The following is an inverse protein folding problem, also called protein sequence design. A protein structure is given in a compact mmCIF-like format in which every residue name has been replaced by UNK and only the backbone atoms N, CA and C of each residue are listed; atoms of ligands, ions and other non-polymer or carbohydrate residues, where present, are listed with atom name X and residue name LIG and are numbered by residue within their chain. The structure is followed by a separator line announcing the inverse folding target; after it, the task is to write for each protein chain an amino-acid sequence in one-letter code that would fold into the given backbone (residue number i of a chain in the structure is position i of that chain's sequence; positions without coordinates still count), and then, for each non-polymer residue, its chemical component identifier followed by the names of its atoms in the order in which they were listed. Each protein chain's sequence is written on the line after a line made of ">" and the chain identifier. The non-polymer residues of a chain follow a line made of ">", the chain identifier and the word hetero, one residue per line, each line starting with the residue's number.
data_IF_785212300973
#
_entry.id   IF_785212300973
#
_cell.length_a   1.000
_cell.length_b   1.000
_cell.length_c   1.000
_cell.angle_alpha   90.00
_cell.angle_beta   90.00
_cell.angle_gamma   90.00
#
_symmetry.space_group_name_H-M   'P 1'
#
loop_
_entity.id
_entity.type
_entity.pdbx_description
1 polymer ?
#
# COMPACT_ATOMS: atom_id res chain seq x y z
N UNK A 1 -33.52 -19.88 -9.84
CA UNK A 1 -32.86 -19.09 -9.67
C UNK A 1 -32.08 -17.80 -9.64
N UNK A 2 -32.26 -16.85 -9.72
CA UNK A 2 -30.80 -15.84 -9.87
C UNK A 2 -30.08 -16.13 -8.99
N UNK A 3 -28.37 -16.12 -9.55
CA UNK A 3 -27.62 -16.33 -8.26
C UNK A 3 -27.30 -14.85 -7.98
N UNK A 4 -27.33 -14.82 -6.97
CA UNK A 4 -27.36 -13.77 -5.57
C UNK A 4 -25.80 -13.15 -5.68
N UNK A 5 -25.17 -12.73 -6.34
CA UNK A 5 -23.68 -11.96 -6.31
C UNK A 5 -23.53 -11.50 -4.87
N UNK A 6 -23.16 -12.52 -3.49
CA UNK A 6 -22.38 -11.29 -2.49
C UNK A 6 -21.48 -10.54 -2.82
N UNK A 7 -21.32 -8.98 -2.83
CA UNK A 7 -20.38 -8.23 -3.00
C UNK A 7 -18.82 -8.59 -2.41
N UNK A 8 -17.97 -8.75 -2.85
CA UNK A 8 -16.78 -9.33 -2.44
C UNK A 8 -16.48 -7.78 -2.17
N UNK A 9 -16.26 -8.09 -0.30
CA UNK A 9 -15.80 -7.15 0.41
C UNK A 9 -13.97 -7.34 0.76
N UNK A 10 -13.04 -6.23 0.06
CA UNK A 10 -12.06 -5.84 0.38
C UNK A 10 -11.37 -4.96 1.31
N UNK A 11 -11.13 -5.62 2.64
CA UNK A 11 -10.86 -4.65 3.42
C UNK A 11 -9.14 -4.92 3.79
N UNK A 12 -8.49 -3.64 4.98
CA UNK A 12 -7.67 -3.62 5.02
C UNK A 12 -7.54 -3.36 7.22
N UNK A 13 -5.82 -4.44 7.27
CA UNK A 13 -5.69 -3.34 8.77
C UNK A 13 -4.22 -3.78 9.10
N UNK A 14 -3.90 -3.35 9.73
CA UNK A 14 -2.40 -3.60 10.70
C UNK A 14 -1.82 -5.16 10.67
N UNK A 15 -0.91 -5.28 9.97
CA UNK A 15 -0.29 -6.80 10.51
C UNK A 15 0.29 -7.13 11.68
N UNK A 16 -0.59 -8.22 12.37
CA UNK A 16 0.24 -8.38 14.12
C UNK A 16 0.73 -9.83 13.99
N UNK A 17 1.07 -10.09 15.03
CA UNK A 17 1.94 -11.12 15.13
C UNK A 17 1.22 -12.68 15.20
N UNK A 18 -0.37 -12.32 15.49
CA UNK A 18 -0.85 -13.46 15.36
C UNK A 18 -1.01 -13.87 13.53
N UNK A 19 -0.67 -13.34 13.03
CA UNK A 19 -1.05 -13.64 11.03
C UNK A 19 -0.19 -13.63 10.51
N UNK A 20 1.02 -13.79 11.52
CA UNK A 20 2.19 -14.32 10.76
C UNK A 20 2.16 -15.74 10.15
N UNK A 21 1.28 -16.81 10.61
CA UNK A 21 1.18 -18.44 10.06
C UNK A 21 0.47 -18.26 8.61
N UNK A 22 -0.24 -17.27 8.71
CA UNK A 22 -1.46 -17.27 7.21
C UNK A 22 -0.42 -15.99 6.19
N UNK A 23 0.16 -15.37 6.45
CA UNK A 23 1.04 -14.61 5.55
C UNK A 23 2.31 -15.56 5.27
N UNK A 24 2.91 -16.28 6.24
CA UNK A 24 3.77 -17.10 5.89
C UNK A 24 3.39 -18.10 4.62
N UNK A 25 2.05 -18.66 4.38
CA UNK A 25 1.43 -19.12 3.46
C UNK A 25 1.86 -18.48 2.13
N UNK A 26 1.39 -17.26 2.09
CA UNK A 26 1.81 -16.48 0.80
C UNK A 26 3.22 -16.33 0.39
N UNK A 27 3.92 -15.96 1.32
CA UNK A 27 5.47 -15.93 1.23
C UNK A 27 6.14 -16.78 0.57
N UNK A 28 5.63 -17.97 1.36
CA UNK A 28 6.48 -19.50 0.96
C UNK A 28 6.01 -19.96 -1.06
N UNK A 29 4.22 -19.31 -1.46
CA UNK A 29 3.69 -19.87 -2.75
C UNK A 29 4.60 -18.47 -3.64
N UNK A 30 4.89 -17.22 -2.76
CA UNK A 30 5.45 -16.05 -3.93
C UNK A 30 6.90 -15.89 -4.20
N UNK A 31 8.09 -16.05 -3.14
CA UNK A 31 9.48 -16.27 -3.36
C UNK A 31 10.09 -17.65 -3.21
N UNK A 32 11.02 -17.54 -3.72
CA UNK A 32 11.98 -18.94 -3.99
C UNK A 32 12.87 -18.96 -2.47
N UNK A 33 13.22 -17.55 -1.96
CA UNK A 33 13.77 -17.28 -1.06
C UNK A 33 13.10 -16.72 0.09
N UNK A 34 11.95 -17.38 0.88
CA UNK A 34 10.99 -16.39 1.56
C UNK A 34 11.74 -16.10 2.62
N UNK A 35 11.17 -14.98 3.54
CA UNK A 35 11.14 -14.81 4.88
C UNK A 35 10.50 -15.38 5.59
N UNK A 36 11.48 -16.07 6.54
CA UNK A 36 10.94 -17.29 7.57
C UNK A 36 10.07 -16.36 9.04
N UNK A 37 9.38 -17.19 9.49
CA UNK A 37 8.91 -16.51 11.06
C UNK A 37 9.57 -15.53 11.93
N UNK A 38 11.03 -16.60 12.02
CA UNK A 38 11.62 -15.05 12.53
C UNK A 38 12.02 -13.89 12.16
N UNK A 39 11.93 -13.65 11.48
CA UNK A 39 11.98 -11.85 10.20
C UNK A 39 10.86 -11.69 10.04
N UNK A 40 9.94 -11.95 10.06
CA UNK A 40 8.34 -11.03 10.60
C UNK A 40 8.04 -11.07 11.71
N UNK A 41 8.21 -11.69 12.61
CA UNK A 41 8.24 -11.57 14.23
C UNK A 41 9.62 -10.35 14.37
N UNK A 42 10.84 -10.61 14.12
CA UNK A 42 11.60 -9.26 14.54
C UNK A 42 11.04 -7.67 13.84
N UNK A 43 10.70 -8.21 12.55
CA UNK A 43 10.14 -6.60 11.74
C UNK A 43 8.80 -6.32 12.80
N UNK A 44 7.97 -7.11 12.90
CA UNK A 44 6.57 -6.96 13.88
C UNK A 44 7.50 -6.00 15.34
N UNK A 45 7.95 -6.27 15.57
CA UNK A 45 8.57 -5.92 17.18
C UNK A 45 9.04 -4.24 17.05
N UNK A 46 9.74 -4.15 15.85
CA UNK A 46 9.92 -2.72 15.79
C UNK A 46 9.12 -1.92 16.00
N UNK A 47 9.14 -0.82 16.92
CA UNK A 47 8.04 0.25 16.93
C UNK A 47 7.84 1.40 15.73
N UNK A 48 8.93 1.54 14.86
CA UNK A 48 8.90 1.87 13.29
C UNK A 48 8.80 1.32 12.19
N UNK A 49 8.38 0.02 12.46
CA UNK A 49 7.67 -0.60 10.96
C UNK A 49 6.02 -0.31 11.07
N UNK A 50 5.70 -0.58 9.72
CA UNK A 50 3.84 -0.41 9.57
C UNK A 50 3.94 -1.57 8.65
N UNK A 51 3.63 -2.52 9.18
CA UNK A 51 2.95 -3.60 8.30
C UNK A 51 1.33 -3.48 8.50
N UNK A 52 1.23 -4.37 6.86
CA UNK A 52 -0.68 -4.19 6.68
C UNK A 52 -0.51 -5.14 6.20
N UNK A 53 -2.48 -5.39 6.36
CA UNK A 53 -3.01 -6.77 5.69
C UNK A 53 -3.58 -6.34 4.63
N UNK A 54 -4.18 -7.41 3.72
CA UNK A 54 -5.52 -7.03 2.44
C UNK A 54 -6.13 -8.42 2.75
N UNK A 55 -7.43 -8.28 2.99
CA UNK A 55 -7.95 -9.54 3.01
C UNK A 55 -9.59 -9.20 2.08
N UNK A 56 -10.32 -10.38 1.72
CA UNK A 56 -11.11 -10.79 1.08
C UNK A 56 -11.96 -11.58 1.98
N UNK A 57 -12.81 -10.85 2.31
CA UNK A 57 -13.71 -11.64 3.56
C UNK A 57 -13.04 -11.87 4.58
N UNK A 58 -12.74 -13.03 5.03
CA UNK A 58 -11.90 -13.33 6.31
C UNK A 58 -10.46 -13.67 5.98
N UNK A 59 -10.19 -13.74 5.19
CA UNK A 59 -9.08 -14.38 4.50
C UNK A 59 -7.82 -12.96 3.71
N UNK A 60 -6.75 -13.93 4.69
CA UNK A 60 -5.84 -12.94 4.36
C UNK A 60 -5.34 -13.07 3.31
N UNK A 61 -5.44 -12.07 1.69
CA UNK A 61 -5.28 -11.92 0.10
C UNK A 61 -3.68 -11.79 -0.26
N UNK A 62 -2.65 -10.43 1.21
CA UNK A 62 -1.42 -10.64 1.09
C UNK A 62 -1.23 -9.03 2.10
N UNK A 63 -0.03 -8.98 1.97
CA UNK A 63 0.66 -7.69 3.08
C UNK A 63 1.66 -7.22 2.67
N UNK A 64 2.01 -6.27 3.12
CA UNK A 64 3.21 -5.14 3.13
C UNK A 64 3.92 -4.89 4.81
N UNK A 65 5.01 -4.50 4.43
CA UNK A 65 6.00 -4.27 5.31
C UNK A 65 6.94 -3.13 5.13
N UNK A 66 6.81 -2.11 5.58
CA UNK A 66 7.68 -1.03 5.68
C UNK A 66 8.35 -0.53 6.68
N UNK A 67 9.32 0.01 6.89
CA UNK A 67 10.28 0.11 8.21
C UNK A 67 10.30 1.85 7.95
N UNK A 68 10.04 2.65 8.76
CA UNK A 68 9.85 3.95 8.76
C UNK A 68 10.81 4.64 9.50
N UNK A 69 11.51 5.96 8.78
CA UNK A 69 12.72 6.72 9.27
C UNK A 69 12.14 8.16 8.76
N UNK A 70 11.42 9.23 9.95
CA UNK A 70 11.34 10.03 9.54
C UNK A 70 10.05 10.18 8.76
N UNK A 71 10.33 10.95 7.92
CA UNK A 71 9.17 11.18 6.65
C UNK A 71 9.44 10.53 5.24
N UNK A 72 10.18 9.52 5.51
CA UNK A 72 10.76 8.25 4.44
C UNK A 72 10.66 7.13 4.93
N UNK A 73 10.44 6.14 4.09
CA UNK A 73 10.50 4.38 4.74
C UNK A 73 11.27 3.80 3.63
N UNK A 74 11.95 2.26 4.13
CA UNK A 74 12.32 1.51 3.08
C UNK A 74 10.93 0.18 3.15
N UNK A 75 10.51 0.18 1.86
CA UNK A 75 9.54 -0.55 1.89
C UNK A 75 10.55 -2.30 1.84
N UNK A 76 9.97 -3.16 3.00
CA UNK A 76 10.78 -4.19 2.75
C UNK A 76 10.25 -5.41 1.93
N UNK A 77 8.68 -5.36 1.99
CA UNK A 77 8.35 -6.50 1.07
C UNK A 77 6.51 -6.40 1.15
N UNK A 78 6.37 -6.46 0.06
CA UNK A 78 4.83 -6.08 -0.20
C UNK A 78 4.56 -7.37 -1.12
N UNK A 79 3.74 -8.18 -0.49
CA UNK A 79 2.83 -9.53 -1.90
C UNK A 79 1.92 -9.87 -1.82
N UNK A 80 1.07 -9.99 -2.50
CA UNK A 80 -0.03 -10.38 -2.84
C UNK A 80 0.02 -12.11 -3.49
N UNK A 81 -0.54 -12.75 -2.57
CA UNK A 81 -1.24 -14.19 -3.15
C UNK A 81 -1.22 -14.22 -4.42
N UNK A 82 -0.67 -15.48 -5.20
CA UNK A 82 -0.58 -15.44 -6.74
C UNK A 82 -1.67 -15.54 -7.37
N UNK A 83 -2.61 -16.74 -6.85
CA UNK A 83 -4.06 -16.46 -7.15
C UNK A 83 -4.39 -15.14 -7.22
N UNK A 84 -4.24 -14.38 -6.41
CA UNK A 84 -4.81 -13.24 -6.44
C UNK A 84 -4.07 -12.12 -7.03
N UNK A 85 -3.38 -12.13 -7.85
CA UNK A 85 -2.14 -11.43 -8.45
C UNK A 85 -2.90 -10.93 -9.85
N UNK A 86 -2.22 -9.46 -10.33
CA UNK A 86 -2.74 -8.88 -11.66
C UNK A 86 -3.80 -8.61 -11.79
N UNK A 87 -4.76 -8.43 -10.42
CA UNK A 87 -6.22 -7.97 -10.41
C UNK A 87 -6.19 -6.43 -10.02
N UNK A 88 -5.25 -5.82 -9.51
CA UNK A 88 -4.62 -4.81 -9.17
C UNK A 88 -5.10 -4.30 -7.36
N UNK A 89 -4.70 -5.88 -6.89
CA UNK A 89 -4.63 -5.82 -5.54
C UNK A 89 -3.52 -4.94 -4.77
N UNK A 90 -2.15 -5.42 -5.05
CA UNK A 90 -1.09 -4.52 -4.50
C UNK A 90 -0.73 -3.30 -5.05
N UNK A 91 -1.23 -2.53 -6.16
CA UNK A 91 -1.54 -1.35 -5.91
C UNK A 91 -2.54 -0.59 -4.65
N UNK A 92 -3.39 -1.33 -4.46
CA UNK A 92 -4.55 -0.65 -3.26
C UNK A 92 -3.71 -0.94 -2.28
N UNK A 93 -3.14 -2.26 -1.98
CA UNK A 93 -2.07 -2.31 -0.73
C UNK A 93 -0.84 -1.36 -0.28
N UNK A 94 -0.27 -1.29 -1.33
CA UNK A 94 0.87 -0.03 -1.52
C UNK A 94 -0.14 1.60 -1.01
N UNK A 95 -1.33 1.78 -1.43
CA UNK A 95 -2.12 2.89 -1.22
C UNK A 95 -2.07 3.13 0.30
N UNK A 96 -2.69 1.99 0.56
CA UNK A 96 -3.30 1.75 2.43
C UNK A 96 -1.73 1.80 3.04
N UNK A 97 -1.00 1.50 2.22
CA UNK A 97 0.29 1.17 3.19
C UNK A 97 1.28 2.83 3.17
N UNK A 98 1.25 3.55 1.91
CA UNK A 98 1.78 5.15 2.60
C UNK A 98 0.77 5.76 3.15
N UNK A 99 -0.58 5.69 3.11
CA UNK A 99 -1.52 6.27 4.11
C UNK A 99 -1.11 5.95 5.68
N UNK A 100 -0.98 4.44 6.03
CA UNK A 100 -1.01 4.20 7.30
C UNK A 100 0.60 4.64 8.02
N UNK A 101 1.74 4.79 7.14
CA UNK A 101 3.33 5.12 6.98
C UNK A 101 2.95 6.80 7.51
N UNK A 102 2.28 7.67 6.26
CA UNK A 102 2.38 8.72 6.61
C UNK A 102 3.96 9.81 5.72
N UNK A 103 4.35 8.50 5.32
CA UNK A 103 5.85 9.65 4.69
C UNK A 103 5.30 9.61 3.30
N UNK A 104 6.68 11.02 3.40
CA UNK A 104 6.72 11.84 2.25
C UNK A 104 7.30 10.89 1.16
N UNK A 105 7.90 9.74 1.24
CA UNK A 105 9.31 9.42 0.25
C UNK A 105 9.42 7.71 0.65
N UNK A 106 9.09 6.59 -0.14
CA UNK A 106 9.37 5.06 0.08
C UNK A 106 10.64 4.72 -1.07
N UNK A 107 11.27 3.84 -0.54
CA UNK A 107 12.28 3.63 -1.60
C UNK A 107 12.40 1.68 -0.89
N UNK A 108 12.70 1.14 -2.10
CA UNK A 108 12.77 -0.08 -2.57
C UNK A 108 14.37 -0.71 -3.23
N UNK A 109 14.99 -1.71 -2.64
CA UNK A 109 15.53 -2.42 -3.48
C UNK A 109 15.09 -3.71 -4.45
N UNK A 110 15.23 -4.15 -5.52
CA UNK A 110 14.55 -4.62 -6.43
C UNK A 110 15.59 -5.74 -7.69
N UNK A 111 15.90 -6.68 -7.34
CA UNK A 111 16.57 -7.74 -8.24
C UNK A 111 16.64 -7.01 -9.71
N UNK A 112 17.85 -7.13 -10.23
CA UNK A 112 17.74 -6.43 -11.83
C UNK A 112 16.77 -7.80 -12.58
N UNK A 113 16.86 -8.89 -12.27
CA UNK A 113 15.93 -10.10 -13.03
C UNK A 113 14.79 -10.11 -12.79
N UNK A 114 14.13 -8.94 -11.72
CA UNK A 114 12.58 -9.35 -11.18
C UNK A 114 11.93 -8.66 -12.37
N UNK A 115 11.54 -8.45 -13.11
CA UNK A 115 11.22 -7.88 -14.18
C UNK A 115 9.39 -7.57 -14.14
N UNK A 116 9.20 -8.73 -13.18
CA UNK A 116 7.18 -8.50 -12.45
C UNK A 116 7.47 -7.26 -11.85
N UNK A 117 8.14 -7.07 -10.88
CA UNK A 117 8.36 -6.35 -9.49
C UNK A 117 8.65 -4.87 -10.12
N UNK A 118 9.75 -4.87 -11.07
CA UNK A 118 10.24 -3.54 -11.72
C UNK A 118 9.00 -2.81 -12.77
N UNK A 119 7.96 -3.96 -13.25
CA UNK A 119 6.67 -3.47 -14.03
C UNK A 119 5.85 -2.81 -12.74
N UNK A 120 5.85 -3.94 -12.16
CA UNK A 120 4.71 -3.13 -11.31
C UNK A 120 5.17 -1.75 -10.05
N UNK A 121 6.50 -1.72 -9.72
CA UNK A 121 7.01 -0.44 -9.36
C UNK A 121 6.65 0.69 -10.36
N UNK A 122 7.26 0.33 -11.74
CA UNK A 122 6.58 1.47 -12.79
C UNK A 122 5.58 2.16 -13.11
N UNK A 123 4.52 0.54 -12.58
CA UNK A 123 3.27 1.49 -13.06
C UNK A 123 2.50 1.79 -12.01
N UNK A 124 3.19 2.10 -10.71
CA UNK A 124 2.94 2.79 -9.13
C UNK A 124 4.42 4.11 -9.36
N UNK A 125 5.15 4.65 -10.43
CA UNK A 125 5.45 5.70 -10.78
C UNK A 125 6.43 5.71 -9.95
N UNK A 126 7.26 4.80 -9.25
CA UNK A 126 8.41 4.53 -8.39
C UNK A 126 9.61 4.90 -9.87
N UNK A 127 10.61 5.82 -9.84
CA UNK A 127 11.52 6.02 -10.43
C UNK A 127 12.50 5.21 -9.85
N UNK A 128 13.80 4.82 -11.05
CA UNK A 128 15.15 4.15 -10.82
C UNK A 128 15.98 5.01 -10.35
N UNK A 129 16.28 5.40 -9.13
CA UNK A 129 17.94 6.53 -8.99
C UNK A 129 19.05 6.01 -9.07
N UNK A 130 19.47 4.63 -8.64
CA UNK A 130 20.58 3.75 -8.44
C UNK A 130 20.31 2.64 -8.84
N UNK A 131 21.91 1.99 -8.86
CA UNK A 131 21.65 0.12 -9.12
C UNK A 131 23.61 -0.03 -8.33
N UNK A 132 22.76 -0.61 -6.91
CA UNK A 132 23.76 -1.18 -6.10
C UNK A 132 24.35 -2.70 -6.95
N UNK A 133 26.07 -2.11 -6.83
CA UNK A 133 26.11 -3.88 -7.52
C UNK A 133 26.91 -4.81 -6.49
N UNK A 134 26.23 -6.25 -7.25
CA UNK A 134 26.59 -7.82 -6.24
C UNK A 134 26.11 -7.19 -5.12
N UNK A 135 24.95 -7.34 -4.63
CA UNK A 135 23.83 -6.48 -3.51
C UNK A 135 23.47 -7.83 -3.04
N UNK A 136 22.66 -8.93 -3.94
CA UNK A 136 22.66 -10.00 -3.08
C UNK A 136 23.47 -11.17 -3.53
N UNK A 137 23.46 -12.22 -2.34
CA UNK A 137 24.30 -13.23 -1.74
C UNK A 137 25.01 -13.98 -3.48
N UNK A 138 23.78 -14.05 -4.23
CA UNK A 138 24.01 -15.02 -5.47
C UNK A 138 24.88 -14.25 -6.17
N UNK A 139 25.31 -13.01 -6.43
CA UNK A 139 26.31 -11.43 -7.16
C UNK A 139 25.28 -10.66 -7.68
N UNK A 140 23.49 -11.14 -7.79
CA UNK A 140 23.24 -10.06 -8.40
C UNK A 140 22.93 -8.68 -8.02
N UNK A 141 22.77 -7.86 -8.76
CA UNK A 141 22.77 -6.46 -8.52
C UNK A 141 20.85 -5.80 -8.12
N UNK A 142 21.13 -5.05 -7.62
CA UNK A 142 19.71 -4.57 -6.75
C UNK A 142 19.82 -2.80 -7.42
N UNK A 143 18.12 -2.99 -8.06
CA UNK A 143 18.30 -1.13 -8.72
C UNK A 143 17.20 -0.67 -7.25
N UNK A 144 17.64 0.51 -6.87
CA UNK A 144 17.03 1.27 -6.01
C UNK A 144 15.71 2.16 -6.77
N UNK A 145 14.54 1.99 -6.13
CA UNK A 145 13.45 2.51 -6.64
C UNK A 145 12.88 3.67 -5.60
N UNK A 146 12.65 4.89 -6.20
CA UNK A 146 12.18 5.76 -5.17
C UNK A 146 10.56 6.05 -5.66
N UNK A 147 9.79 6.27 -4.64
CA UNK A 147 8.22 6.91 -5.08
C UNK A 147 8.13 8.30 -3.75
N UNK A 148 7.38 9.35 -4.62
CA UNK A 148 7.34 10.23 -3.86
C UNK A 148 6.15 10.73 -3.58
N UNK A 149 5.11 10.59 -2.60
CA UNK A 149 3.69 10.93 -2.50
C UNK A 149 3.69 12.98 -2.77
N UNK A 150 2.60 13.01 -3.62
CA UNK A 150 1.91 14.07 -3.84
C UNK A 150 1.30 14.34 -2.96
N UNK A 151 1.44 15.99 -1.92
CA UNK A 151 1.21 16.31 -0.97
C UNK A 151 -0.71 16.51 -0.65
N UNK A 152 -1.08 16.60 -2.38
CA UNK A 152 -2.19 16.69 -2.67
C UNK A 152 -3.22 15.88 -3.12
N UNK A 153 -2.73 14.72 -3.40
CA UNK A 153 -3.41 13.93 -4.41
C UNK A 153 -3.86 12.27 -3.92
N UNK A 154 -3.50 11.76 -2.71
CA UNK A 154 -3.77 10.80 -2.17
C UNK A 154 -5.19 11.10 -0.85
N UNK A 155 -5.32 12.31 -0.72
CA UNK A 155 -6.21 12.79 0.50
C UNK A 155 -7.77 13.06 -0.59
N UNK A 156 -7.47 13.29 -1.69
CA UNK A 156 -8.83 13.76 -2.71
C UNK A 156 -9.57 12.35 -3.27
N UNK A 157 -8.26 11.31 -3.30
CA UNK A 157 -8.84 10.10 -3.69
C UNK A 157 -9.69 9.56 -2.99
N UNK A 158 -8.98 9.44 -1.52
CA UNK A 158 -9.76 8.41 -0.76
C UNK A 158 -11.16 9.28 0.09
N UNK A 159 -10.87 10.61 -0.36
CA UNK A 159 -11.87 11.62 0.48
C UNK A 159 -13.53 11.51 -0.43
N UNK A 160 -12.86 11.35 -1.72
CA UNK A 160 -13.62 11.70 -2.85
C UNK A 160 -14.67 9.78 -3.19
N UNK A 161 -13.70 8.96 -3.05
CA UNK A 161 -14.10 7.30 -3.13
C UNK A 161 -15.27 7.25 -1.83
N UNK A 162 -15.09 7.68 -0.46
CA UNK A 162 -16.00 7.33 0.05
C UNK A 162 -17.00 8.09 0.44
N UNK A 163 -16.90 9.45 -0.48
CA UNK A 163 -18.09 10.36 -0.22
C UNK A 163 -18.64 9.66 -1.44
N UNK A 164 -18.34 9.27 -2.50
CA UNK A 164 -19.60 8.50 -3.64
C UNK A 164 -19.83 7.11 -3.22
N UNK A 165 -18.89 6.34 -2.21
CA UNK A 165 -19.83 5.09 -1.99
C UNK A 165 -20.90 5.80 -1.02
N UNK A 166 -20.53 6.44 0.40
CA UNK A 166 -21.59 6.68 1.01
C UNK A 166 -23.22 7.45 0.91
N UNK A 167 -23.28 8.28 -0.28
CA UNK A 167 -24.19 8.72 -0.65
C UNK A 167 -24.63 9.66 0.60
N UNK A 168 -23.10 10.35 1.18
CA UNK A 168 -23.77 11.37 2.34
C UNK A 168 -23.56 12.61 2.16
N UNK A 169 -24.49 13.27 2.59
CA UNK A 169 -24.88 14.80 2.45
C UNK A 169 -23.78 15.89 2.65
N UNK A 170 -23.35 16.71 1.53
CA UNK A 170 -22.35 17.86 1.95
C UNK A 170 -22.27 18.16 3.31
N UNK A 171 -23.18 18.56 4.10
CA UNK A 171 -23.26 19.18 4.89
C UNK A 171 -23.10 18.62 6.31
N UNK A 172 -23.18 17.45 6.26
CA UNK A 172 -22.52 16.35 7.62
C UNK A 172 -21.50 16.16 7.37
N UNK A 173 -20.28 16.39 6.59
CA UNK A 173 -18.99 16.45 6.35
C UNK A 173 -18.41 17.51 7.26
N UNK A 174 -18.52 18.48 6.45
CA UNK A 174 -18.08 20.24 6.97
C UNK A 174 -18.09 20.34 8.90
N UNK A 175 -19.04 19.51 9.72
CA UNK A 175 -20.15 19.42 11.03
C UNK A 175 -18.63 18.64 11.91
N UNK A 176 -17.52 17.58 11.15
CA UNK A 176 -16.90 16.68 11.84
C UNK A 176 -15.51 16.80 11.19
N UNK A 177 -14.76 17.61 10.71
CA UNK A 177 -13.57 18.01 10.35
C UNK A 177 -12.86 19.23 11.46
N UNK A 178 -11.33 18.67 11.99
CA UNK A 178 -10.95 19.41 12.95
C UNK A 178 -10.39 20.86 11.86
N UNK A 179 -10.17 21.83 12.07
CA UNK A 179 -9.55 23.04 11.45
C UNK A 179 -8.63 23.16 10.35
N UNK A 180 -7.85 21.83 10.73
CA UNK A 180 -6.18 21.71 9.97
C UNK A 180 -6.99 20.47 8.27
N UNK A 181 -8.32 19.90 8.40
CA UNK A 181 -9.03 19.46 7.22
C UNK A 181 -9.83 20.77 6.37
N UNK A 182 -10.18 21.60 7.09
CA UNK A 182 -11.25 22.14 6.74
C UNK A 182 -11.09 23.02 5.47
N UNK A 183 -10.04 24.04 5.02
CA UNK A 183 -8.73 23.94 4.37
C UNK A 183 -9.03 23.13 2.88
N UNK A 184 -8.78 21.78 3.00
CA UNK A 184 -9.03 20.76 2.16
C UNK A 184 -10.06 20.50 1.25
N UNK A 185 -10.94 20.70 2.12
CA UNK A 185 -12.77 20.55 1.78
C UNK A 185 -12.94 22.09 1.18
N UNK A 186 -12.53 23.25 1.72
CA UNK A 186 -12.65 24.16 1.20
C UNK A 186 -12.15 23.88 -0.60
N UNK A 187 -10.84 23.81 -0.50
CA UNK A 187 -10.16 23.95 -1.73
C UNK A 187 -10.97 23.22 -2.83
N UNK A 188 -11.38 21.62 -2.26
CA UNK A 188 -12.43 21.21 -3.01
C UNK A 188 -13.31 21.63 -3.61
N UNK A 189 -14.28 22.36 -2.83
CA UNK A 189 -15.33 22.69 -3.00
C UNK A 189 -15.41 24.18 -4.34
N UNK A 190 -14.10 24.51 -3.97
CA UNK A 190 -13.77 25.79 -5.22
C UNK A 190 -13.39 24.78 -6.39
N UNK A 191 -12.93 23.85 -6.76
CA UNK A 191 -12.40 23.74 -8.18
C UNK A 191 -13.42 22.55 -8.46
N UNK A 192 -14.70 21.92 -7.86
CA UNK A 192 -16.05 21.57 -8.24
C UNK A 192 -16.79 22.51 -9.00
N UNK A 193 -16.76 23.68 -8.25
CA UNK A 193 -17.34 25.04 -8.54
C UNK A 193 -16.75 25.44 -10.25
N UNK A 194 -15.77 25.14 -10.78
CA UNK A 194 -15.18 26.16 -11.50
C UNK A 194 -15.02 24.52 -12.51
N UNK A 195 -15.52 23.60 -12.71
CA UNK A 195 -15.48 22.18 -13.96
C UNK A 195 -16.76 22.55 -13.90
N UNK A 196 -18.07 23.01 -13.96
CA UNK A 196 -19.40 23.14 -14.41
C UNK A 196 -19.78 24.18 -14.54
N UNK A 197 -18.74 25.18 -15.34
CA UNK A 197 -19.29 26.48 -15.89
C UNK A 197 -18.40 26.28 -17.70
#
# INVERSE_FOLDING_TARGET
>A
MKPTIKPINISFRAFEIQDIEDVLVIERLAYKIPWNKAKFTHSLHNPNTVACLIFKDNQVLGYSIALRASKVADLLNICIHPDYQHQGLGKKLFVYQLQASGVKEVFIEVRTSNHSALSFYKKLRFEAINTRKKYYSDGEDAIILRFITDNQSMTYKHIHSQLMAKKLPLKRVLSKCQTSQLLVILKVMVLVRMSHQ
#
